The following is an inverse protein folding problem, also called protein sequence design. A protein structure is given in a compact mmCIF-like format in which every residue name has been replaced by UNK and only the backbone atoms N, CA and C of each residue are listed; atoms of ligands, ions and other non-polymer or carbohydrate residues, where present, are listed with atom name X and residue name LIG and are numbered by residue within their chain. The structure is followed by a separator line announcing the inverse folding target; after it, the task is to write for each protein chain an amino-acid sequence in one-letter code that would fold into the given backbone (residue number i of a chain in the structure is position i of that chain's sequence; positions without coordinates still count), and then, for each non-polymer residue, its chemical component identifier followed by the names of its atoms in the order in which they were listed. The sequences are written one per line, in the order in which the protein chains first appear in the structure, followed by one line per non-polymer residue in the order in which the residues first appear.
data_IF_456456872150
#
_entry.id   IF_456456872150
#
_cell.length_a   1.000
_cell.length_b   1.000
_cell.length_c   1.000
_cell.angle_alpha   90.00
_cell.angle_beta   90.00
_cell.angle_gamma   90.00
#
_symmetry.space_group_name_H-M   'P 1'
#
loop_
_entity.id
_entity.type
_entity.pdbx_description
1 polymer ?
#
# COMPACT_ATOMS: atom_id res chain seq x y z
N UNK A 1 7.24 -1.80 -5.74
CA UNK A 1 5.76 -1.37 -4.82
C UNK A 1 5.24 -0.01 -5.26
N UNK A 2 3.99 0.00 -5.12
CA UNK A 2 2.76 1.23 -5.49
C UNK A 2 1.69 0.77 -4.88
N UNK A 3 1.69 2.55 -4.62
CA UNK A 3 0.41 2.84 -3.57
C UNK A 3 -0.41 2.86 -4.94
N UNK A 4 -1.93 2.27 -4.47
CA UNK A 4 -2.95 2.71 -5.37
C UNK A 4 -3.51 3.98 -6.22
N UNK A 5 -4.23 4.56 -7.65
CA UNK A 5 -4.16 5.67 -7.81
C UNK A 5 -5.14 6.09 -7.12
N UNK A 6 -5.69 7.52 -7.26
CA UNK A 6 -6.89 8.01 -6.38
C UNK A 6 -7.84 7.80 -6.20
N UNK A 7 -8.84 8.11 -5.53
CA UNK A 7 -9.82 7.86 -5.58
C UNK A 7 -10.76 8.49 -4.25
N UNK A 8 -11.96 8.87 -4.93
CA UNK A 8 -13.07 10.28 -4.52
C UNK A 8 -12.78 10.01 -2.70
N UNK A 9 -12.89 8.97 -2.35
CA UNK A 9 -12.37 8.76 -1.04
C UNK A 9 -11.22 9.30 -0.39
N UNK A 10 -9.89 9.37 -1.22
CA UNK A 10 -9.10 9.95 -0.85
C UNK A 10 -9.08 11.90 -0.87
N UNK A 11 -9.61 11.77 -1.76
CA UNK A 11 -10.08 13.65 -1.97
C UNK A 11 -10.66 14.52 -0.97
N UNK A 12 -11.81 13.79 -0.07
CA UNK A 12 -12.44 14.38 1.08
C UNK A 12 -12.12 13.75 2.08
N UNK A 13 -10.75 13.16 2.19
CA UNK A 13 -10.02 12.33 3.14
C UNK A 13 -10.65 11.37 4.13
N UNK A 14 -11.43 10.65 3.41
CA UNK A 14 -12.39 9.54 4.43
C UNK A 14 -11.30 7.88 4.81
N UNK A 15 -11.64 7.55 5.40
CA UNK A 15 -11.10 6.20 6.06
C UNK A 15 -11.72 5.25 5.19
N UNK A 16 -10.47 4.60 4.30
CA UNK A 16 -11.27 3.85 3.09
C UNK A 16 -11.13 1.77 3.69
N UNK A 17 -10.09 1.94 4.76
CA UNK A 17 -9.66 0.78 4.61
C UNK A 17 -9.91 -0.85 4.07
N UNK A 18 -11.00 -1.39 3.98
CA UNK A 18 -11.44 -2.48 3.16
C UNK A 18 -12.71 -2.71 2.10
N UNK A 19 -12.92 -0.66 2.51
CA UNK A 19 -14.37 -0.39 1.62
C UNK A 19 -13.75 -0.86 0.39
N UNK A 20 -14.38 -0.73 -0.54
CA UNK A 20 -13.96 -1.41 -2.54
C UNK A 20 -14.75 -0.10 -2.84
N UNK A 21 -13.48 0.72 -2.87
CA UNK A 21 -13.87 2.03 -3.43
C UNK A 21 -13.28 1.80 -4.84
N UNK A 22 -13.48 2.24 -5.73
CA UNK A 22 -13.02 2.25 -7.21
C UNK A 22 -12.05 3.64 -7.96
N UNK A 23 -11.31 3.41 -8.49
CA UNK A 23 -10.41 4.60 -8.69
C UNK A 23 -11.43 5.85 -9.33
N UNK A 24 -11.34 7.17 -8.99
CA UNK A 24 -11.36 8.13 -9.89
C UNK A 24 -10.74 8.38 -10.92
N UNK A 25 -11.52 9.48 -11.92
CA UNK A 25 -10.47 9.87 -13.26
C UNK A 25 -9.12 10.05 -13.06
N UNK A 26 -8.79 11.46 -12.20
CA UNK A 26 -7.49 11.19 -11.49
C UNK A 26 -6.70 10.01 -11.41
N UNK A 27 -7.18 9.12 -10.42
CA UNK A 27 -6.26 8.25 -10.38
C UNK A 27 -6.19 7.47 -11.29
N UNK A 28 -7.00 6.85 -12.33
CA UNK A 28 -6.33 6.30 -13.34
C UNK A 28 -5.51 7.37 -14.25
N UNK A 29 -5.63 8.67 -14.45
CA UNK A 29 -5.00 9.42 -15.44
C UNK A 29 -3.33 9.17 -14.30
N UNK A 30 -3.13 9.64 -12.82
CA UNK A 30 -2.03 9.09 -12.61
C UNK A 30 -1.26 8.03 -12.97
N UNK A 31 -2.10 6.71 -12.52
CA UNK A 31 -2.11 5.11 -12.94
C UNK A 31 -1.05 5.44 -14.55
N UNK A 32 -2.22 6.03 -15.46
CA UNK A 32 -1.67 5.80 -16.84
C UNK A 32 -0.28 6.49 -16.80
N UNK A 33 -0.36 7.48 -16.35
CA UNK A 33 1.61 8.61 -16.22
C UNK A 33 2.41 7.60 -15.58
N UNK A 34 2.18 7.27 -14.62
CA UNK A 34 3.02 5.77 -13.87
C UNK A 34 3.45 4.50 -14.93
N UNK A 35 2.49 4.54 -15.91
CA UNK A 35 2.27 3.07 -16.59
C UNK A 35 3.58 3.58 -17.48
N UNK A 36 3.36 4.86 -17.93
CA UNK A 36 4.35 4.82 -19.24
C UNK A 36 5.84 5.46 -18.75
N UNK A 37 5.70 5.61 -17.48
CA UNK A 37 7.11 5.34 -16.75
C UNK A 37 7.99 4.39 -16.26
N UNK A 38 7.02 3.15 -16.35
CA UNK A 38 7.26 1.87 -16.38
C UNK A 38 7.23 0.96 -16.96
N UNK A 39 7.18 1.71 -18.70
CA UNK A 39 7.17 0.53 -19.94
C UNK A 39 7.88 0.20 -20.17
N UNK A 40 9.32 0.56 -19.80
CA UNK A 40 10.55 -0.20 -20.11
C UNK A 40 10.68 -1.64 -19.05
N UNK A 41 10.14 -0.74 -17.97
CA UNK A 41 10.36 -2.05 -16.60
C UNK A 41 9.79 -3.43 -16.88
N UNK A 42 10.42 -4.53 -17.43
CA UNK A 42 10.15 -5.71 -17.10
C UNK A 42 9.89 -6.41 -16.50
N UNK A 43 8.34 -6.59 -16.14
CA UNK A 43 7.55 -7.31 -14.69
C UNK A 43 7.65 -8.60 -15.18
N UNK A 44 8.18 -9.64 -14.38
CA UNK A 44 8.32 -11.59 -14.39
C UNK A 44 6.29 -11.57 -13.42
N UNK A 45 5.99 -10.82 -12.77
CA UNK A 45 4.71 -10.89 -12.05
C UNK A 45 4.53 -9.46 -11.26
N UNK A 46 3.23 -9.43 -11.40
CA UNK A 46 2.14 -8.50 -10.34
C UNK A 46 1.33 -9.39 -9.37
N UNK A 47 1.81 -8.92 -8.34
CA UNK A 47 0.83 -9.06 -6.89
C UNK A 47 0.37 -7.45 -6.45
N UNK A 48 -1.38 -8.28 -6.52
CA UNK A 48 -2.39 -6.96 -6.43
C UNK A 48 -2.97 -7.44 -5.20
N UNK A 49 -3.22 -6.26 -4.29
CA UNK A 49 -4.21 -6.39 -3.34
C UNK A 49 -5.64 -6.95 -3.98
N UNK A 50 -6.42 -7.29 -3.62
CA UNK A 50 -7.96 -7.55 -4.24
C UNK A 50 -8.72 -6.73 -4.21
N UNK A 51 -8.47 -5.17 -3.60
CA UNK A 51 -9.37 -4.08 -3.82
C UNK A 51 -9.61 -3.44 -4.82
N UNK A 52 -10.41 -3.55 -5.45
CA UNK A 52 -10.70 -2.69 -6.70
C UNK A 52 -9.88 -2.00 -7.06
N UNK A 53 -9.67 -0.46 -6.54
CA UNK A 53 -8.20 0.58 -6.35
C UNK A 53 -6.65 0.51 -6.92
N UNK A 54 -6.59 -1.03 -6.02
CA UNK A 54 -5.11 -1.41 -6.08
C UNK A 54 -5.24 -2.19 -7.77
N UNK A 55 -5.94 -3.20 -7.44
CA UNK A 55 -6.20 -4.03 -9.34
C UNK A 55 -6.55 -3.45 -10.28
N UNK A 56 -7.18 -2.34 -10.20
CA UNK A 56 -7.30 -1.28 -11.42
C UNK A 56 -5.79 -0.41 -11.74
N UNK A 57 -5.68 -0.26 -10.64
CA UNK A 57 -3.82 0.38 -10.56
C UNK A 57 -3.45 -0.49 -11.36
N UNK A 58 -2.76 -1.78 -11.06
CA UNK A 58 -2.04 -3.04 -11.42
C UNK A 58 -2.60 -3.47 -12.69
N UNK A 59 -3.69 -2.95 -13.45
CA UNK A 59 -4.32 -3.44 -14.72
C UNK A 59 -3.51 -2.19 -15.62
N UNK A 60 -3.72 -1.00 -15.22
CA UNK A 60 -3.30 0.03 -15.52
C UNK A 60 -2.06 -0.56 -16.45
N UNK A 61 -0.85 -0.32 -15.42
CA UNK A 61 0.14 -0.50 -15.27
C UNK A 61 0.65 -1.64 -15.86
N UNK A 62 0.01 -2.63 -15.92
CA UNK A 62 0.21 -4.14 -17.19
C UNK A 62 0.46 -3.34 -18.22
N UNK A 63 -0.79 -2.67 -18.76
CA UNK A 63 -1.44 -2.89 -19.84
C UNK A 63 -1.45 -3.84 -21.43
N UNK A 64 -1.10 -3.81 -22.43
CA UNK A 64 -1.05 -5.13 -23.03
C UNK A 64 0.10 -6.24 -22.79
N UNK A 65 0.60 -6.11 -21.70
CA UNK A 65 1.90 -6.96 -21.26
C UNK A 65 1.15 -7.86 -20.98
N UNK A 66 1.92 -9.46 -21.53
CA UNK A 66 1.74 -10.61 -21.15
C UNK A 66 2.04 -11.10 -19.70
N UNK A 67 2.17 -10.33 -18.80
CA UNK A 67 2.26 -10.59 -17.40
C UNK A 67 1.06 -11.24 -16.06
N UNK A 68 1.49 -12.23 -15.26
CA UNK A 68 0.61 -12.63 -14.35
C UNK A 68 0.35 -11.97 -13.15
N UNK A 69 -1.01 -11.67 -13.20
CA UNK A 69 -1.47 -10.87 -12.24
C UNK A 69 -2.28 -11.38 -11.49
N UNK A 70 -1.66 -11.67 -9.76
CA UNK A 70 -1.91 -12.35 -8.78
C UNK A 70 -2.50 -11.53 -7.38
N UNK A 71 -3.85 -12.16 -6.90
CA UNK A 71 -4.77 -11.48 -5.97
C UNK A 71 -3.84 -11.51 -4.38
N UNK A 72 -3.27 -10.87 -3.64
CA UNK A 72 -2.60 -11.15 -2.55
C UNK A 72 -3.38 -11.04 -1.59
N UNK A 73 -3.67 -11.34 -0.24
CA UNK A 73 -4.61 -11.09 0.77
C UNK A 73 -3.84 -9.92 1.73
N UNK A 74 -2.60 -10.50 2.02
CA UNK A 74 -1.78 -9.76 2.90
C UNK A 74 -1.55 -8.61 2.59
N UNK A 75 -1.67 -8.04 1.40
CA UNK A 75 -1.09 -6.52 1.10
C UNK A 75 -2.59 -5.85 0.62
N UNK A 76 -3.57 -6.47 1.68
CA UNK A 76 -4.77 -5.49 1.50
C UNK A 76 -4.58 -4.10 2.62
N UNK A 77 -5.31 -3.26 2.29
CA UNK A 77 -5.16 -1.48 2.97
C UNK A 77 -5.61 -2.38 4.60
N UNK A 78 -5.38 -1.92 5.96
CA UNK A 78 -5.59 -2.31 7.00
C UNK A 78 -6.90 -1.83 7.28
N UNK A 79 -7.52 -2.54 7.81
CA UNK A 79 -9.40 -2.22 8.36
C UNK A 79 -9.37 -1.80 9.14
N UNK A 80 -10.02 -0.42 9.51
CA UNK A 80 -10.54 0.05 10.32
C UNK A 80 -11.81 -0.28 10.78
N UNK A 81 -12.63 -1.19 10.27
CA UNK A 81 -13.82 -1.63 10.98
C UNK A 81 -15.17 -0.75 10.77
N UNK A 82 -15.75 -0.36 12.04
CA UNK A 82 -16.92 0.38 11.99
C UNK A 82 -16.70 2.25 11.60
N UNK A 83 -15.35 2.50 11.70
CA UNK A 83 -14.80 3.59 10.79
C UNK A 83 -14.46 4.23 9.69
N UNK A 84 -14.58 2.74 8.90
CA UNK A 84 -14.88 3.36 7.60
C UNK A 84 -15.48 3.82 7.12
N UNK A 85 -14.96 5.12 5.95
CA UNK A 85 -16.37 5.98 5.40
C UNK A 85 -16.20 7.47 6.10
N UNK A 86 -15.80 7.09 7.54
CA UNK A 86 -15.70 8.57 8.66
C UNK A 86 -14.37 9.25 7.76
N UNK A 87 -14.26 10.49 8.11
CA UNK A 87 -13.37 11.22 7.44
C UNK A 87 -12.29 11.79 8.54
N UNK A 88 -10.94 11.37 8.26
CA UNK A 88 -9.99 12.00 9.10
C UNK A 88 -9.26 12.99 8.60
N UNK A 89 -9.53 13.98 8.01
CA UNK A 89 -8.80 15.39 7.55
C UNK A 89 -9.20 16.09 8.61
N UNK A 90 -8.31 17.16 8.57
CA UNK A 90 -7.64 18.24 10.09
C UNK A 90 -9.15 19.27 10.10
N UNK A 91 -9.63 19.04 8.69
CA UNK A 91 -11.04 20.11 8.72
C UNK A 91 -11.90 19.58 8.77
N UNK A 92 -12.12 18.52 8.49
CA UNK A 92 -13.54 17.32 9.11
C UNK A 92 -13.07 16.18 9.55
N UNK A 93 -12.74 16.10 10.31
CA UNK A 93 -12.57 14.79 11.46
C UNK A 93 -13.66 14.90 11.85
N UNK A 94 -14.58 13.23 11.70
CA UNK A 94 -15.58 13.11 12.41
C UNK A 94 -16.09 11.79 13.05
N UNK A 95 -15.04 11.30 13.12
CA UNK A 95 -15.00 9.45 13.88
C UNK A 95 -15.02 10.16 15.28
N UNK A 96 -15.85 9.13 15.74
CA UNK A 96 -16.45 9.41 17.07
C UNK A 96 -15.55 9.09 18.33
N UNK A 97 -14.40 8.69 17.83
CA UNK A 97 -13.40 8.02 19.06
C UNK A 97 -11.86 9.20 19.08
N UNK A 98 -11.82 10.35 19.99
CA UNK A 98 -10.63 11.06 19.74
C UNK A 98 -9.30 10.56 20.10
N UNK A 99 -9.78 9.35 20.25
CA UNK A 99 -7.83 8.58 20.63
C UNK A 99 -7.93 7.84 19.42
N UNK A 100 -8.90 7.67 18.00
CA UNK A 100 -8.65 6.88 17.04
C UNK A 100 -7.42 7.99 16.19
N UNK A 101 -6.94 9.24 16.73
CA UNK A 101 -5.87 9.90 15.93
C UNK A 101 -4.87 9.28 16.52
N UNK A 102 -4.41 8.41 17.31
CA UNK A 102 -3.00 7.67 17.64
C UNK A 102 -2.84 7.34 16.61
N UNK A 103 -3.48 6.50 15.45
CA UNK A 103 -3.07 6.04 14.84
C UNK A 103 -2.63 6.62 13.77
N UNK A 104 -2.38 8.03 13.57
CA UNK A 104 -1.81 8.57 12.82
C UNK A 104 -0.46 9.39 13.53
N UNK A 105 -0.59 9.79 14.85
CA UNK A 105 0.28 10.42 15.91
C UNK A 105 0.80 9.94 16.45
N UNK A 106 0.50 8.60 17.17
CA UNK A 106 1.06 7.86 18.41
C UNK A 106 0.73 6.31 17.78
N UNK A 107 1.09 5.85 16.80
CA UNK A 107 1.08 4.59 16.50
C UNK A 107 1.09 2.93 17.36
N UNK A 108 2.07 3.67 18.34
CA UNK A 108 2.29 2.70 19.73
C UNK A 108 0.96 2.62 20.44
N UNK A 109 0.14 3.85 20.71
CA UNK A 109 -1.12 4.13 21.59
C UNK A 109 -1.85 3.75 20.72
N UNK A 110 -2.37 3.10 19.59
CA UNK A 110 -3.53 2.54 18.42
C UNK A 110 -4.00 1.50 19.32
N UNK A 111 -5.42 1.99 19.01
CA UNK A 111 -6.52 0.94 20.01
C UNK A 111 -7.50 0.56 18.61
N UNK A 112 -7.43 -0.60 18.12
CA UNK A 112 -8.05 -0.94 17.01
C UNK A 112 -9.68 -0.62 17.28
N UNK A 113 -10.80 -0.09 16.93
CA UNK A 113 -12.18 -0.53 17.49
C UNK A 113 -12.67 -1.51 16.77
N UNK A 114 -13.66 -1.73 16.66
CA UNK A 114 -14.66 -3.32 16.67
C UNK A 114 -14.51 -3.27 14.97
N UNK A 115 -13.67 -4.24 15.05
CA UNK A 115 -13.69 -5.45 13.44
C UNK A 115 -12.60 -4.85 12.46
N UNK A 116 -11.57 -3.79 13.53
CA UNK A 116 -10.42 -3.28 12.73
C UNK A 116 -9.45 -4.04 13.06
N UNK A 117 -8.07 -3.89 11.98
CA UNK A 117 -6.82 -4.27 12.40
C UNK A 117 -5.85 -3.98 13.34
N UNK A 118 -5.22 -3.97 14.51
CA UNK A 118 -4.27 -3.45 15.18
C UNK A 118 -3.02 -3.55 13.56
N UNK A 119 -2.07 -2.40 13.87
CA UNK A 119 -0.84 -2.28 13.34
C UNK A 119 0.14 -3.39 13.27
N UNK A 120 0.09 -3.81 14.38
CA UNK A 120 1.32 -5.35 14.71
C UNK A 120 0.46 -6.20 14.11
N UNK A 121 -0.55 -6.65 13.40
CA UNK A 121 -1.22 -7.57 12.34
C UNK A 121 -1.14 -6.85 11.51
N UNK A 122 -0.73 -6.14 11.19
CA UNK A 122 -0.76 -5.29 9.90
C UNK A 122 0.79 -5.53 8.98
N UNK A 123 1.82 -5.20 9.56
CA UNK A 123 2.94 -5.84 9.94
C UNK A 123 3.22 -7.25 9.78
N UNK A 124 2.74 -7.49 10.54
CA UNK A 124 2.99 -9.25 10.68
C UNK A 124 2.34 -10.00 9.35
N UNK A 125 1.44 -9.66 8.84
CA UNK A 125 0.36 -10.41 7.43
C UNK A 125 1.63 -9.66 6.36
N UNK A 126 1.82 -8.36 6.47
CA UNK A 126 2.48 -7.79 4.96
C UNK A 126 4.52 -8.48 5.21
N UNK A 127 4.50 -8.66 6.55
CA UNK A 127 6.22 -8.95 6.33
C UNK A 127 6.07 -10.55 5.84
N UNK A 128 5.22 -11.44 6.25
CA UNK A 128 5.00 -12.57 6.37
C UNK A 128 4.85 -12.92 4.64
N UNK A 129 4.01 -12.27 3.81
CA UNK A 129 3.94 -11.80 2.62
C UNK A 129 5.44 -11.80 1.79
N UNK A 130 5.74 -10.20 2.37
CA UNK A 130 7.39 -10.42 1.46
C UNK A 130 8.47 -11.41 2.06
N UNK A 131 8.84 -11.87 3.31
CA UNK A 131 9.37 -12.81 3.53
C UNK A 131 9.63 -14.40 2.57
N UNK A 132 8.09 -14.53 2.75
CA UNK A 132 7.42 -15.52 1.38
C UNK A 132 8.12 -15.10 -0.34
N UNK A 133 8.48 -14.12 -0.64
CA UNK A 133 8.13 -13.27 -1.71
C UNK A 133 10.44 -13.31 -2.08
N UNK A 134 10.58 -13.43 -0.93
CA UNK A 134 12.15 -12.90 -1.08
C UNK A 134 13.28 -14.33 -0.78
N UNK A 135 12.45 -15.13 -0.25
CA UNK A 135 12.86 -16.31 -0.22
C UNK A 135 12.29 -17.25 -0.93
N UNK A 136 11.43 -16.90 -2.28
CA UNK A 136 11.10 -17.79 -3.07
C UNK A 136 12.27 -18.11 -4.42
N UNK A 137 13.01 -18.45 -4.50
CA UNK A 137 13.98 -18.76 -5.28
C UNK A 137 14.25 -18.83 -6.54
N UNK A 138 12.90 -19.15 -7.16
CA UNK A 138 12.43 -18.93 -8.58
C UNK A 138 11.76 -17.26 -8.85
N UNK A 139 12.06 -16.71 -7.65
CA UNK A 139 11.74 -15.38 -7.94
C UNK A 139 13.21 -14.36 -7.87
N UNK A 140 14.02 -15.16 -7.32
CA UNK A 140 15.22 -14.63 -7.50
C UNK A 140 16.06 -14.51 -9.30
N UNK A 141 16.43 -13.16 -9.10
CA UNK A 141 16.17 -12.06 -10.33
C UNK A 141 15.15 -11.63 -11.16
N UNK A 142 14.08 -11.96 -10.77
CA UNK A 142 13.09 -11.62 -11.45
C UNK A 142 12.53 -10.04 -10.85
N UNK A 143 12.08 -8.92 -12.07
CA UNK A 143 11.24 -8.09 -11.03
C UNK A 143 9.78 -8.19 -10.81
N UNK A 144 9.42 -7.69 -9.63
CA UNK A 144 7.78 -7.94 -9.31
C UNK A 144 7.60 -6.62 -8.98
N UNK A 145 6.11 -6.37 -9.49
CA UNK A 145 5.51 -5.45 -8.92
C UNK A 145 4.57 -5.70 -8.32
N UNK A 146 4.24 -4.55 -7.20
CA UNK A 146 3.39 -4.81 -5.48
C UNK A 146 2.36 -3.71 -5.68
N UNK A 147 1.19 -3.99 -6.26
CA UNK A 147 0.39 -2.83 -6.16
C UNK A 147 -0.84 -2.98 -4.91
N UNK A 148 -0.88 -2.07 -3.41
CA UNK A 148 -1.00 -2.11 -2.43
C UNK A 148 -1.76 -0.69 -1.89
N UNK A 149 -1.64 -0.21 -0.77
CA UNK A 149 -2.17 1.08 -0.25
C UNK A 149 -1.02 1.50 0.69
N UNK A 150 -1.94 2.33 1.17
CA UNK A 150 -1.02 3.73 1.96
C UNK A 150 0.03 2.78 3.29
N UNK A 151 -0.89 2.06 4.05
CA UNK A 151 -0.98 2.09 5.61
C UNK A 151 0.07 0.46 5.04
N UNK A 152 -0.62 -0.47 4.12
CA UNK A 152 0.22 -1.76 4.00
C UNK A 152 0.78 -1.67 3.23
N UNK A 153 1.59 -0.49 2.39
CA UNK A 153 2.73 -0.27 2.14
C UNK A 153 3.65 -0.10 3.27
N UNK A 154 3.12 0.66 4.19
CA UNK A 154 4.05 0.75 5.57
C UNK A 154 4.20 -0.20 6.12
N UNK A 155 3.50 -1.27 5.79
CA UNK A 155 3.43 -2.33 6.58
C UNK A 155 4.89 -3.33 6.29
N UNK A 156 4.39 -3.51 4.78
CA UNK A 156 5.89 -4.10 3.98
C UNK A 156 7.25 -3.38 4.37
N UNK A 157 7.39 -1.91 4.45
CA UNK A 157 8.70 -1.23 4.71
C UNK A 157 8.76 -1.26 6.07
N UNK A 158 7.95 -1.64 7.18
CA UNK A 158 8.38 -1.76 8.82
C UNK A 158 9.20 -3.25 8.63
N UNK A 159 9.51 -4.27 7.90
CA UNK A 159 9.67 -5.79 7.64
C UNK A 159 11.23 -5.09 7.79
N UNK A 160 11.94 -3.83 6.88
CA UNK A 160 13.18 -3.75 6.60
C UNK A 160 13.63 -3.42 7.41
N UNK A 161 13.18 -1.82 7.61
CA UNK A 161 13.81 -0.89 8.87
C UNK A 161 13.26 -0.05 9.65
N UNK A 162 12.44 -0.54 10.95
CA UNK A 162 11.16 -0.62 11.88
C UNK A 162 11.80 -0.93 12.85
N UNK A 163 12.20 0.40 13.72
CA UNK A 163 12.95 0.24 15.15
C UNK A 163 11.68 0.17 16.26
N UNK A 164 10.84 0.17 15.82
CA UNK A 164 9.37 0.24 16.80
C UNK A 164 8.21 0.33 16.21
N UNK A 165 6.92 0.00 16.54
CA UNK A 165 5.85 0.53 16.39
C UNK A 165 5.67 2.35 16.10
N UNK A 166 6.26 2.70 17.20
CA UNK A 166 6.16 4.43 17.29
C UNK A 166 6.46 5.01 15.92
N UNK A 167 7.50 4.51 14.86
CA UNK A 167 8.29 4.78 13.78
C UNK A 167 7.32 4.29 12.36
N UNK A 168 5.64 3.90 12.98
CA UNK A 168 5.02 3.12 11.21
C UNK A 168 5.41 3.88 10.62
N UNK A 169 5.30 5.45 10.58
CA UNK A 169 4.52 6.34 9.68
C UNK A 169 5.91 7.57 9.34
N UNK A 170 7.19 6.64 9.78
CA UNK A 170 8.39 7.17 8.99
C UNK A 170 8.65 7.63 7.97
N UNK A 171 8.47 8.54 7.40
CA UNK A 171 8.52 8.86 5.91
C UNK A 171 7.17 8.85 5.23
N UNK A 172 5.73 9.38 6.55
CA UNK A 172 4.83 9.72 5.77
C UNK A 172 4.15 8.44 5.03
N UNK A 173 2.68 8.83 4.55
CA UNK A 173 1.77 8.09 3.28
C UNK A 173 2.29 8.86 2.36
N UNK A 174 2.49 7.61 1.18
CA UNK A 174 3.30 7.61 -0.05
C UNK A 174 2.35 8.62 -0.67
N UNK A 175 2.57 9.10 -1.73
CA UNK A 175 1.15 9.48 -2.85
C UNK A 175 0.50 8.73 -3.75
N UNK A 176 -0.55 9.30 -4.17
CA UNK A 176 -0.87 8.11 -4.83
C UNK A 176 -0.25 7.64 -6.11
N UNK A 177 -0.02 6.33 -6.32
CA UNK A 177 0.53 6.34 -7.71
C UNK A 177 2.11 6.02 -7.40
N UNK A 178 2.48 6.83 -5.99
CA UNK A 178 3.89 6.83 -5.46
C UNK A 178 4.59 5.35 -5.60
N UNK A 179 5.98 5.63 -6.02
CA UNK A 179 6.94 4.34 -6.59
C UNK A 179 7.82 4.00 -5.32
N UNK A 180 7.82 2.73 -4.63
CA UNK A 180 9.06 2.72 -4.15
C UNK A 180 9.66 0.94 -4.35
N UNK A 181 10.96 1.38 -4.82
CA UNK A 181 11.78 0.26 -5.21
C UNK A 181 12.93 -0.19 -4.07
N UNK A 182 12.69 -1.78 -3.86
CA UNK A 182 13.66 -2.30 -3.34
C UNK A 182 14.43 -3.18 -3.93
N UNK A 183 15.75 -3.26 -3.68
CA UNK A 183 16.55 -4.44 -4.29
C UNK A 183 16.42 -5.60 -3.06
N UNK A 184 16.90 -7.06 -3.36
CA UNK A 184 16.61 -8.07 -2.47
C UNK A 184 17.83 -9.03 -3.30
N UNK A 185 18.89 -8.80 -2.73
CA UNK A 185 20.43 -9.69 -3.21
C UNK A 185 20.87 -11.08 -1.46
N UNK A 186 21.03 -12.02 -2.06
CA UNK A 186 21.08 -12.94 -1.07
C UNK A 186 19.91 -12.90 -0.03
N UNK A 187 18.48 -12.67 0.09
CA UNK A 187 17.70 -12.24 1.25
C UNK A 187 17.76 -11.54 1.54
N UNK A 188 18.70 -10.27 1.58
CA UNK A 188 19.16 -8.86 2.12
C UNK A 188 18.13 -8.08 1.37
N UNK A 189 17.50 -7.17 1.69
CA UNK A 189 16.58 -6.26 1.08
C UNK A 189 17.19 -4.54 1.82
N UNK A 190 17.15 -3.82 0.32
CA UNK A 190 17.92 -2.68 0.51
C UNK A 190 16.49 -1.58 -0.20
N UNK A 191 16.71 -0.21 0.60
CA UNK A 191 15.60 0.11 -0.03
C UNK A 191 16.56 1.38 -0.94
N UNK A 192 15.92 1.43 -2.09
CA UNK A 192 16.98 2.33 -3.16
C UNK A 192 16.11 3.46 -3.67
N UNK A 193 14.60 3.32 -3.65
CA UNK A 193 13.70 4.82 -3.73
C UNK A 193 12.71 4.64 -2.66
N UNK A 194 12.13 5.49 -2.50
CA UNK A 194 10.98 5.54 -1.46
C UNK A 194 10.00 6.91 -1.95
N UNK A 195 9.20 6.17 -2.24
CA UNK A 195 7.45 7.55 -2.64
C UNK A 195 8.03 8.37 -4.27
N UNK A 196 8.76 7.62 -4.90
CA UNK A 196 9.24 8.34 -6.15
C UNK A 196 7.81 8.99 -6.90
N UNK A 197 7.41 9.91 -7.19
CA UNK A 197 6.25 10.02 -8.14
C UNK A 197 6.81 10.31 -9.82
N UNK A 198 5.77 10.31 -10.53
CA UNK A 198 6.26 10.23 -12.32
C UNK A 198 5.16 11.69 -12.97
N UNK A 199 4.80 12.49 -12.14
CA UNK A 199 3.77 13.23 -12.36
C UNK A 199 4.12 14.74 -11.89
#
# INVERSE_FOLDING_TARGET
MIRHGETDWNVVRRLQGRADIPLNEEGRRLARITSKALEEVDFSVIYTSPLLRAKETATIIKADRDIPMIEEERIQEISFGIYEGYHCGKDNYDIPDPAFIHFFEKPECYHPPQGAESIEQLCKRTSDFLQELIHNKTMEKETVLISTHGAALRGLLSSINMGGIENFWKGGVHKNCAVTILDVNDGQISLLEEGKIYY
#
